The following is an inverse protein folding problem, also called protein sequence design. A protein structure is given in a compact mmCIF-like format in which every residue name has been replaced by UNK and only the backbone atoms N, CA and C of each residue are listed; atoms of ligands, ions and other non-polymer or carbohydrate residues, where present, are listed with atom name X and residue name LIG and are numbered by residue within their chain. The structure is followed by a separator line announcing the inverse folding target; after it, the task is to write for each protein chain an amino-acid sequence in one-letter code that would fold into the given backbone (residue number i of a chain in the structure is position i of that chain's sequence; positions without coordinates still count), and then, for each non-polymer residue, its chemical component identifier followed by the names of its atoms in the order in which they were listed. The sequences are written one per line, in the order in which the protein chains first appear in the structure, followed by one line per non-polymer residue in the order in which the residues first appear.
data_IF_383929671924
#
_entry.id   IF_383929671924
#
_cell.length_a   1.000
_cell.length_b   1.000
_cell.length_c   1.000
_cell.angle_alpha   90.00
_cell.angle_beta   90.00
_cell.angle_gamma   90.00
#
_symmetry.space_group_name_H-M   'P 1'
#
loop_
_entity.id
_entity.type
_entity.pdbx_description
1 polymer ?
#
# COMPACT_ATOMS: atom_id res chain seq x y z
N UNK A 1 7.15 0.62 6.87
CA UNK A 1 7.52 1.45 5.49
C UNK A 1 7.07 0.27 4.55
N UNK A 2 6.49 0.39 3.80
CA UNK A 2 6.47 -0.68 2.73
C UNK A 2 7.13 -0.29 1.07
N UNK A 3 7.83 -1.23 0.29
CA UNK A 3 8.75 -0.89 -0.89
C UNK A 3 7.96 -1.61 -2.13
N UNK A 4 7.08 -0.92 -2.83
CA UNK A 4 7.19 -1.98 -4.07
C UNK A 4 8.24 -1.89 -5.40
N UNK A 5 8.56 -2.75 -5.04
CA UNK A 5 9.74 -3.06 -6.47
C UNK A 5 9.60 -3.72 -8.13
N UNK A 6 7.98 -3.83 -7.70
CA UNK A 6 7.42 -4.66 -9.36
C UNK A 6 7.33 -3.43 -10.36
N UNK A 7 7.82 -3.84 -11.70
CA UNK A 7 7.86 -3.05 -12.94
C UNK A 7 6.45 -3.06 -13.78
N UNK A 8 5.92 -4.06 -13.10
CA UNK A 8 4.52 -3.47 -13.35
C UNK A 8 3.18 -2.79 -13.24
N UNK A 9 2.11 -2.33 -13.39
CA UNK A 9 1.55 -1.29 -12.58
C UNK A 9 1.13 -1.74 -11.53
N UNK A 10 0.95 -0.88 -10.29
CA UNK A 10 0.58 -1.52 -9.41
C UNK A 10 -1.50 -1.47 -8.90
N UNK A 11 -1.83 -2.66 -8.96
CA UNK A 11 -3.42 -2.84 -8.93
C UNK A 11 -3.83 -2.99 -7.78
N UNK A 12 -4.85 -3.15 -7.71
CA UNK A 12 -6.22 -3.27 -6.17
C UNK A 12 -5.54 -4.43 -5.80
N UNK A 13 -5.31 -5.54 -6.35
CA UNK A 13 -4.88 -7.05 -5.56
C UNK A 13 -3.62 -6.36 -4.66
N UNK A 14 -2.84 -5.83 -5.42
CA UNK A 14 -1.24 -5.60 -4.41
C UNK A 14 -1.62 -4.35 -3.58
N UNK A 15 -2.50 -3.37 -3.58
CA UNK A 15 -2.97 -3.28 -2.54
C UNK A 15 -4.20 -3.39 -1.22
N UNK A 16 -4.36 -4.33 -1.80
CA UNK A 16 -5.37 -6.00 -0.68
C UNK A 16 -4.58 -6.69 -0.12
N UNK A 17 -3.71 -7.02 -0.59
CA UNK A 17 -2.11 -7.93 -0.24
C UNK A 17 -1.52 -7.41 0.62
N UNK A 18 -1.60 -5.77 0.40
CA UNK A 18 -0.58 -4.73 1.68
C UNK A 18 -1.30 -4.53 2.63
N UNK A 19 -2.74 -4.24 2.45
CA UNK A 19 -3.17 -4.19 3.54
C UNK A 19 -2.92 -5.28 5.10
N UNK A 20 -3.58 -6.32 4.22
CA UNK A 20 -3.71 -7.53 5.39
C UNK A 20 -1.84 -7.56 5.73
N UNK A 21 -1.23 -7.66 5.13
CA UNK A 21 0.35 -7.81 5.63
C UNK A 21 0.35 -6.83 6.36
N UNK A 22 0.20 -5.59 6.40
CA UNK A 22 0.43 -4.20 7.18
C UNK A 22 -0.24 -5.01 8.60
N UNK A 23 -1.51 -5.22 8.44
CA UNK A 23 -2.29 -5.62 9.89
C UNK A 23 -1.87 -6.80 10.33
N UNK A 24 -1.16 -7.84 9.86
CA UNK A 24 -0.21 -8.77 10.35
C UNK A 24 1.26 -8.25 11.20
N UNK A 25 1.49 -7.09 10.26
CA UNK A 25 2.73 -6.58 11.23
C UNK A 25 2.26 -5.75 11.99
N UNK A 26 1.55 -4.76 11.96
CA UNK A 26 1.91 -3.79 12.94
C UNK A 26 0.50 -4.09 13.97
N UNK A 27 0.97 -4.07 15.33
CA UNK A 27 0.09 -4.40 16.55
C UNK A 27 -0.53 -3.30 16.71
N UNK A 28 -1.91 -2.91 16.49
CA UNK A 28 -2.38 -2.06 17.16
C UNK A 28 -2.47 -0.80 17.37
N UNK A 29 -1.20 0.17 17.44
CA UNK A 29 -0.72 1.06 17.98
C UNK A 29 0.38 1.93 16.43
N UNK A 30 -0.66 2.95 16.56
CA UNK A 30 -0.56 4.11 15.33
C UNK A 30 0.77 3.85 14.65
N UNK A 31 1.04 3.37 13.60
CA UNK A 31 2.18 3.40 12.59
C UNK A 31 1.46 4.16 11.18
N UNK A 32 1.99 5.36 11.44
CA UNK A 32 1.76 5.70 9.81
C UNK A 32 2.32 4.61 8.38
N UNK A 33 1.56 4.05 7.60
CA UNK A 33 1.95 3.77 6.68
C UNK A 33 2.24 3.97 5.13
N UNK A 34 3.66 3.75 5.33
CA UNK A 34 4.07 4.60 4.00
C UNK A 34 4.15 3.58 3.01
N UNK A 35 3.64 3.52 1.93
CA UNK A 35 4.14 3.04 0.80
C UNK A 35 4.62 3.64 -0.18
N UNK A 36 6.15 3.44 -0.39
CA UNK A 36 6.92 3.54 -1.55
C UNK A 36 6.73 3.20 -2.92
N UNK A 37 6.61 3.46 -3.93
CA UNK A 37 6.82 3.14 -5.34
C UNK A 37 6.45 3.66 -6.53
N UNK A 38 8.05 2.80 -7.48
CA UNK A 38 7.72 3.54 -8.65
C UNK A 38 7.45 3.10 -9.77
N UNK A 39 6.51 2.05 -9.25
CA UNK A 39 5.07 1.56 -10.34
C UNK A 39 4.22 2.69 -10.48
N UNK A 40 3.74 2.95 -11.39
CA UNK A 40 2.16 3.44 -11.79
C UNK A 40 1.27 3.02 -11.19
N UNK A 41 0.44 3.35 -10.17
CA UNK A 41 -0.71 2.74 -9.70
C UNK A 41 -1.99 3.13 -10.32
N UNK A 42 -2.51 1.99 -10.37
CA UNK A 42 -4.39 2.24 -10.49
C UNK A 42 -5.07 2.77 -9.75
N UNK A 43 -6.01 3.63 -10.49
CA UNK A 43 -6.57 4.76 -9.74
C UNK A 43 -7.62 3.75 -8.35
N UNK A 44 -7.82 2.80 -8.75
CA UNK A 44 -8.55 2.05 -7.67
C UNK A 44 -7.23 1.75 -6.82
N UNK A 45 -6.72 1.58 -7.00
CA UNK A 45 -5.40 0.94 -6.10
C UNK A 45 -5.07 2.62 -5.05
N UNK A 46 -4.72 3.22 -5.59
CA UNK A 46 -4.43 4.42 -5.00
C UNK A 46 -5.47 4.97 -3.94
N UNK A 47 -6.64 5.34 -4.24
CA UNK A 47 -8.29 5.49 -3.69
C UNK A 47 -7.96 4.53 -2.56
N UNK A 48 -7.88 3.28 -2.75
CA UNK A 48 -8.18 2.27 -1.74
C UNK A 48 -6.98 2.75 -0.73
N UNK A 49 -5.68 2.36 -1.04
CA UNK A 49 -4.45 2.76 0.24
C UNK A 49 -4.52 3.94 0.88
N UNK A 50 -5.19 5.25 0.00
CA UNK A 50 -4.98 6.85 1.08
C UNK A 50 -6.39 6.27 1.87
N UNK A 51 -7.54 5.47 0.94
CA UNK A 51 -8.75 5.41 2.35
C UNK A 51 -8.47 4.48 3.35
N UNK A 52 -7.68 3.66 3.06
CA UNK A 52 -6.99 2.81 4.28
C UNK A 52 -5.52 3.39 5.06
N UNK A 53 -5.48 4.86 4.97
CA UNK A 53 -4.49 5.50 5.77
C UNK A 53 -2.76 5.54 5.23
N UNK A 54 -2.74 4.84 3.89
CA UNK A 54 -1.38 5.08 3.22
C UNK A 54 -0.93 6.23 2.86
N UNK A 55 0.19 6.79 3.08
CA UNK A 55 0.89 7.69 2.64
C UNK A 55 1.79 7.20 1.26
N UNK A 56 1.41 7.76 0.06
CA UNK A 56 1.67 6.90 -0.91
C UNK A 56 3.02 7.89 -1.88
N UNK A 57 4.20 7.18 -1.71
CA UNK A 57 5.73 8.34 -2.11
C UNK A 57 6.53 7.07 -3.01
#
# INVERSE_FOLDING_TARGET
MFQYTGKTRFLLKDALNLKELSEKILSSEEKILILHTNAPLCSKAKNYLINEGFLIL
#
